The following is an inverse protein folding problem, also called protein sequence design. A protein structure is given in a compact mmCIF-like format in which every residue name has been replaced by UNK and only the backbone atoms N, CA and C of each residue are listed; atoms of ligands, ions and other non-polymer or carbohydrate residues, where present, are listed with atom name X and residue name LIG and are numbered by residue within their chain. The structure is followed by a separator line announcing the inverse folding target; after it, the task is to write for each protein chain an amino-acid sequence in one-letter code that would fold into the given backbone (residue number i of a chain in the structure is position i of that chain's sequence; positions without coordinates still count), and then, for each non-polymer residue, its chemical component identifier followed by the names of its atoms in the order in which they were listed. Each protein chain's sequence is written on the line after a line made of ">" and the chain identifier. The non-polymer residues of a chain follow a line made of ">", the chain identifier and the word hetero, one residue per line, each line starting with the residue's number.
data_IF_745295008490
#
_entry.id   IF_745295008490
#
_cell.length_a   1.000
_cell.length_b   1.000
_cell.length_c   1.000
_cell.angle_alpha   90.00
_cell.angle_beta   90.00
_cell.angle_gamma   90.00
#
_symmetry.space_group_name_H-M   'P 1'
#
loop_
_entity.id
_entity.type
_entity.pdbx_description
1 polymer ?
#
# COMPACT_ATOMS: atom_id res chain seq x y z
N UNK A 1 -3.09 3.48 -15.06
CA UNK A 1 -1.87 3.75 -14.00
C UNK A 1 -0.70 3.07 -14.62
N UNK A 2 -0.06 4.30 -14.69
CA UNK A 2 1.52 3.23 -14.99
C UNK A 2 2.60 2.43 -13.54
N UNK A 3 2.58 1.18 -14.40
CA UNK A 3 3.26 0.37 -13.45
C UNK A 3 4.56 1.43 -12.59
N UNK A 4 3.99 1.53 -11.35
CA UNK A 4 5.72 1.71 -10.81
C UNK A 4 6.97 1.11 -10.73
N UNK A 5 7.95 1.69 -10.90
CA UNK A 5 9.22 1.32 -11.32
C UNK A 5 10.10 0.78 -9.98
N UNK A 6 10.21 -0.47 -9.37
CA UNK A 6 11.16 -0.69 -8.40
C UNK A 6 12.11 0.34 -7.92
N UNK A 7 11.48 0.72 -6.82
CA UNK A 7 12.50 1.35 -5.97
C UNK A 7 13.87 0.66 -5.39
N UNK A 8 15.36 1.66 -5.36
CA UNK A 8 16.29 1.02 -4.98
C UNK A 8 16.08 0.61 -3.67
N UNK A 9 16.23 -0.63 -2.99
CA UNK A 9 16.38 -1.68 -1.77
C UNK A 9 17.18 -0.38 -0.95
N UNK A 10 18.31 0.50 -1.41
CA UNK A 10 19.23 0.91 -0.41
C UNK A 10 18.66 2.55 -0.08
N UNK A 11 17.69 2.74 -1.09
CA UNK A 11 17.16 3.74 -0.82
C UNK A 11 16.41 4.37 0.27
N UNK A 12 16.45 5.48 1.22
CA UNK A 12 15.72 5.16 2.09
C UNK A 12 14.49 5.87 2.12
N UNK A 13 13.60 5.32 3.01
CA UNK A 13 12.27 4.68 3.25
C UNK A 13 11.55 6.57 2.87
N UNK A 14 10.57 6.58 2.16
CA UNK A 14 9.65 7.86 2.01
C UNK A 14 9.12 7.98 3.53
N UNK A 15 8.67 8.93 3.77
CA UNK A 15 8.07 9.73 5.07
C UNK A 15 6.62 9.66 4.51
N UNK A 16 6.43 8.89 5.58
CA UNK A 16 4.93 8.78 6.04
C UNK A 16 4.13 10.34 6.65
N UNK A 17 2.56 10.84 6.00
CA UNK A 17 1.86 11.59 6.41
C UNK A 17 1.26 11.16 7.57
N UNK A 18 0.78 12.62 8.73
CA UNK A 18 0.50 12.08 9.76
C UNK A 18 -0.89 11.13 9.94
N UNK A 19 -1.95 10.86 8.95
CA UNK A 19 -2.57 10.48 8.85
C UNK A 19 -2.06 8.60 8.43
N UNK A 20 -0.81 8.49 7.87
CA UNK A 20 -0.36 7.18 7.42
C UNK A 20 0.27 6.73 8.90
N UNK A 21 0.78 7.57 9.70
CA UNK A 21 1.32 7.37 10.59
C UNK A 21 0.09 6.65 11.60
N UNK A 22 -0.84 7.33 11.80
CA UNK A 22 -1.99 6.96 12.71
C UNK A 22 -2.89 6.23 11.93
N UNK A 23 -3.00 5.59 11.01
CA UNK A 23 -3.49 4.36 10.21
C UNK A 23 -2.68 2.92 10.72
N UNK A 24 -1.43 3.58 10.89
CA UNK A 24 -0.45 2.20 11.33
C UNK A 24 -0.77 2.08 12.44
N UNK A 25 -0.49 3.02 13.55
CA UNK A 25 -0.86 3.05 14.96
C UNK A 25 -2.01 2.65 15.25
N UNK A 26 -3.14 2.36 14.62
CA UNK A 26 -4.39 2.34 15.19
C UNK A 26 -4.90 1.06 14.50
N UNK A 27 -4.01 0.84 13.49
CA UNK A 27 -5.11 -0.64 12.75
C UNK A 27 -4.83 -1.89 13.50
N UNK A 28 -4.27 -2.21 14.36
CA UNK A 28 -4.38 -3.42 15.52
C UNK A 28 -5.24 -3.41 16.08
N UNK A 29 -5.33 -2.00 16.94
CA UNK A 29 -6.33 -2.09 17.98
C UNK A 29 -7.76 -1.99 17.15
N UNK A 30 -8.04 -1.37 15.98
CA UNK A 30 -9.23 -1.84 15.33
C UNK A 30 -9.54 -2.90 15.11
N UNK A 31 -8.51 -3.31 14.36
CA UNK A 31 -8.82 -4.61 13.95
C UNK A 31 -9.21 -5.75 15.43
N UNK A 32 -8.20 -5.37 16.50
CA UNK A 32 -8.90 -6.01 17.77
C UNK A 32 -10.44 -5.84 18.31
N UNK A 33 -10.48 -4.46 18.07
CA UNK A 33 -12.18 -4.21 18.85
C UNK A 33 -13.11 -4.16 17.56
N UNK A 34 -12.67 -5.21 16.06
CA UNK A 34 -14.04 -5.07 14.92
C UNK A 34 -12.86 -6.45 14.69
N UNK A 35 -13.20 -7.65 15.72
CA UNK A 35 -12.48 -8.66 14.63
C UNK A 35 -13.81 -9.33 13.63
N UNK A 36 -13.14 -9.36 12.37
CA UNK A 36 -14.10 -9.67 11.56
C UNK A 36 -14.58 -8.43 10.38
N UNK A 37 -14.23 -7.80 10.45
CA UNK A 37 -14.29 -6.44 9.28
C UNK A 37 -12.98 -6.78 8.55
N UNK A 38 -13.21 -6.36 7.38
CA UNK A 38 -12.63 -6.49 6.14
C UNK A 38 -11.38 -5.36 6.17
N UNK A 39 -10.14 -5.87 5.90
CA UNK A 39 -9.55 -4.38 5.32
C UNK A 39 -9.85 -3.07 4.73
N UNK A 40 -10.54 -3.29 4.18
CA UNK A 40 -11.10 -2.17 2.89
C UNK A 40 -12.39 -1.18 4.40
N UNK A 41 -13.00 -1.80 4.56
CA UNK A 41 -13.90 -1.48 6.11
C UNK A 41 -13.01 -0.40 7.50
N UNK A 42 -12.47 -1.34 7.42
CA UNK A 42 -11.28 -1.10 8.65
C UNK A 42 -10.51 0.30 8.43
N UNK A 43 -10.19 0.23 6.79
CA UNK A 43 -9.70 1.63 6.76
C UNK A 43 -10.59 2.83 6.63
N UNK A 44 -11.58 2.52 6.05
CA UNK A 44 -12.98 3.54 6.37
C UNK A 44 -12.90 4.10 7.49
N UNK A 45 -13.45 2.71 8.40
CA UNK A 45 -13.39 3.68 9.77
C UNK A 45 -12.28 4.16 10.19
N UNK A 46 -11.06 3.83 10.33
CA UNK A 46 -9.63 4.62 10.40
C UNK A 46 -10.28 6.01 9.89
N UNK A 47 -10.05 6.63 8.66
CA UNK A 47 -10.57 7.26 8.05
C UNK A 47 -11.60 8.68 8.66
N UNK A 48 -12.54 7.67 9.03
CA UNK A 48 -13.59 8.52 9.66
C UNK A 48 -13.70 8.68 11.20
N UNK A 49 -12.73 8.20 12.00
CA UNK A 49 -11.95 8.48 13.23
C UNK A 49 -10.85 9.61 13.02
N UNK A 50 -9.98 9.37 12.23
CA UNK A 50 -9.68 10.77 12.20
C UNK A 50 -9.65 11.77 11.55
N UNK A 51 -10.79 12.07 10.65
CA UNK A 51 -11.38 12.90 10.61
C UNK A 51 -12.45 13.65 11.27
N UNK A 52 -12.72 12.87 12.60
CA UNK A 52 -13.47 13.35 13.86
C UNK A 52 -12.61 13.70 15.16
N UNK A 53 -11.06 13.05 15.09
CA UNK A 53 -10.23 13.68 16.24
C UNK A 53 -10.24 14.61 16.10
N UNK A 54 -9.83 15.71 17.47
CA UNK A 54 -9.51 17.06 17.63
C UNK A 54 -8.54 17.09 16.94
N UNK A 55 -8.10 18.71 16.75
CA UNK A 55 -7.72 19.39 16.08
C UNK A 55 -5.94 19.12 17.19
N UNK A 56 -6.24 19.41 18.41
CA UNK A 56 -4.82 19.05 19.62
C UNK A 56 -4.25 17.52 19.15
N UNK A 57 -4.81 16.56 18.83
CA UNK A 57 -4.54 15.41 18.55
C UNK A 57 -4.16 15.02 16.96
N UNK A 58 -4.84 15.85 16.23
CA UNK A 58 -4.00 15.79 14.96
C UNK A 58 -2.91 16.40 14.70
N UNK A 59 -2.72 17.70 15.48
CA UNK A 59 -1.44 18.31 15.69
C UNK A 59 -0.05 17.32 16.24
N UNK A 60 -0.27 16.46 17.08
CA UNK A 60 0.53 15.80 17.48
C UNK A 60 0.66 14.52 16.40
N UNK A 61 0.23 14.42 15.68
CA UNK A 61 0.62 13.39 14.15
C UNK A 61 1.08 13.99 13.39
N UNK A 62 0.57 15.49 13.24
CA UNK A 62 0.94 16.47 12.32
C UNK A 62 2.59 16.69 12.75
N UNK A 63 3.20 16.68 13.85
CA UNK A 63 4.37 16.85 14.71
C UNK A 63 5.34 15.66 14.25
N UNK A 64 4.61 14.12 14.42
CA UNK A 64 5.48 13.34 14.19
C UNK A 64 5.25 12.85 13.01
N UNK A 65 4.79 13.46 11.81
CA UNK A 65 4.79 13.36 10.52
C UNK A 65 5.90 14.38 10.36
N UNK A 66 6.25 15.28 10.44
CA UNK A 66 6.99 16.59 10.46
C UNK A 66 8.61 15.92 10.73
N UNK A 67 8.65 15.40 11.37
CA UNK A 67 9.61 14.37 12.42
C UNK A 67 10.22 13.28 11.42
N UNK A 68 9.12 12.58 10.98
CA UNK A 68 9.37 11.40 9.98
C UNK A 68 10.12 12.46 8.65
N UNK A 69 9.75 13.11 8.23
CA UNK A 69 10.28 14.27 7.30
C UNK A 69 11.60 14.51 7.19
N UNK A 70 11.85 15.01 8.53
CA UNK A 70 13.23 15.66 9.08
C UNK A 70 14.06 14.28 8.62
N UNK A 71 13.89 12.56 9.36
CA UNK A 71 14.27 11.74 9.17
C UNK A 71 14.90 11.39 7.59
N UNK A 72 13.37 11.40 7.06
CA UNK A 72 13.51 11.14 5.28
C UNK A 72 14.62 12.11 4.83
N UNK A 73 14.82 13.48 4.67
CA UNK A 73 15.40 14.37 4.46
C UNK A 73 16.86 14.06 4.72
N UNK A 74 17.04 13.84 6.19
CA UNK A 74 18.81 13.43 6.78
C UNK A 74 19.18 12.26 5.88
N UNK A 75 18.51 11.09 5.50
CA UNK A 75 18.84 10.16 5.39
C UNK A 75 18.88 9.98 3.25
N UNK A 76 18.14 10.92 2.90
CA UNK A 76 18.11 11.49 1.85
C UNK A 76 19.22 12.14 1.27
N UNK A 77 19.99 13.01 2.38
CA UNK A 77 21.15 14.15 1.95
C UNK A 77 22.30 12.85 1.84
N UNK A 78 22.29 11.90 3.14
CA UNK A 78 23.46 10.96 2.67
C UNK A 78 23.64 9.48 1.72
N UNK A 79 22.38 9.52 1.34
CA UNK A 79 21.94 8.99 0.14
C UNK A 79 22.63 9.02 -1.31
N UNK A 80 23.37 8.01 -1.59
CA UNK A 80 24.01 8.23 -3.21
C UNK A 80 23.46 7.43 -3.72
N UNK A 81 22.65 7.74 -4.96
CA UNK A 81 21.96 6.73 -5.86
C UNK A 81 22.88 5.44 -6.72
N UNK A 82 22.59 4.84 -7.09
CA UNK A 82 23.39 3.93 -7.99
C UNK A 82 22.89 3.81 -9.38
N UNK A 83 23.93 3.96 -10.45
CA UNK A 83 22.98 4.26 -11.45
C UNK A 83 21.78 3.76 -12.43
N UNK A 84 21.42 4.32 -12.85
CA UNK A 84 20.14 3.82 -13.10
C UNK A 84 18.89 4.00 -12.26
N UNK A 85 19.13 5.01 -11.10
CA UNK A 85 18.05 5.26 -10.28
C UNK A 85 18.15 6.74 -9.95
N UNK A 86 16.82 7.71 -9.46
CA UNK A 86 17.42 9.25 -9.55
C UNK A 86 17.55 9.03 -7.53
N UNK A 87 17.55 10.82 -7.42
CA UNK A 87 18.01 11.19 -6.41
C UNK A 87 17.43 11.08 -5.60
N UNK A 88 15.94 10.20 -5.25
CA UNK A 88 15.17 9.85 -4.37
C UNK A 88 15.17 8.05 -4.37
N UNK A 89 15.70 7.64 -4.99
CA UNK A 89 16.01 6.02 -5.18
C UNK A 89 14.81 5.41 -6.39
N UNK A 90 14.50 6.16 -6.60
CA UNK A 90 12.98 5.32 -8.10
C UNK A 90 13.78 5.06 -9.14
N UNK A 91 13.76 3.90 -9.74
CA UNK A 91 14.11 4.06 -10.81
C UNK A 91 14.10 4.95 -12.29
N UNK A 92 14.92 5.13 -12.94
CA UNK A 92 14.49 6.15 -14.14
C UNK A 92 14.53 5.03 -15.02
N UNK A 93 15.39 3.59 -15.30
CA UNK A 93 14.74 2.83 -16.37
C UNK A 93 14.90 1.64 -16.04
N UNK A 94 13.80 1.02 -16.62
CA UNK A 94 13.08 -0.31 -15.99
C UNK A 94 14.27 -1.27 -16.29
N UNK A 95 14.71 -2.27 -15.16
CA UNK A 95 15.67 -3.00 -15.40
C UNK A 95 15.03 -4.14 -15.74
N UNK A 96 15.88 -4.51 -16.94
CA UNK A 96 15.82 -6.19 -17.50
C UNK A 96 15.34 -7.12 -16.83
N UNK A 97 14.38 -7.21 -16.87
CA UNK A 97 14.01 -8.66 -16.05
C UNK A 97 13.21 -8.62 -14.71
N UNK A 98 12.54 -7.19 -14.49
CA UNK A 98 12.07 -6.82 -13.44
C UNK A 98 10.24 -7.89 -13.36
N UNK A 99 10.22 -9.04 -13.29
CA UNK A 99 8.78 -9.83 -12.63
C UNK A 99 8.54 -8.81 -12.17
N UNK A 100 7.61 -7.59 -12.31
CA UNK A 100 6.64 -7.03 -11.52
C UNK A 100 5.40 -7.93 -10.67
N UNK A 101 5.24 -7.90 -9.82
CA UNK A 101 4.24 -8.26 -8.81
C UNK A 101 2.90 -7.27 -8.86
N UNK A 102 2.53 -6.92 -10.00
CA UNK A 102 1.38 -6.23 -10.66
C UNK A 102 -0.52 -7.25 -10.74
N UNK A 103 -0.80 -6.53 -9.35
CA UNK A 103 -2.31 -6.92 -9.76
C UNK A 103 -2.49 -6.79 -11.54
N UNK A 104 -2.55 -8.50 -12.02
CA UNK A 104 -3.30 -9.03 -13.12
C UNK A 104 -4.64 -8.45 -13.17
N UNK A 105 -5.36 -7.26 -13.59
CA UNK A 105 -6.26 -7.38 -14.11
C UNK A 105 -6.68 -8.78 -14.57
N UNK A 106 -8.43 -9.82 -13.67
CA UNK A 106 -9.36 -10.63 -14.09
C UNK A 106 -8.90 -10.33 -15.50
N UNK A 107 -8.49 -11.49 -16.34
CA UNK A 107 -8.51 -11.23 -17.84
C UNK A 107 -9.78 -11.71 -18.61
N UNK A 108 -10.07 -10.28 -19.25
CA UNK A 108 -11.35 -10.38 -20.02
C UNK A 108 -12.08 -11.71 -20.21
N UNK A 109 -12.75 -12.38 -19.29
CA UNK A 109 -12.84 -14.10 -20.15
C UNK A 109 -13.70 -13.53 -20.74
N UNK A 110 -13.30 -13.81 -22.24
CA UNK A 110 -14.20 -14.21 -23.48
C UNK A 110 -15.40 -14.80 -23.25
N UNK A 111 -16.50 -13.51 -23.67
CA UNK A 111 -17.57 -13.94 -23.74
C UNK A 111 -18.35 -15.36 -24.23
N UNK A 112 -17.36 -16.00 -25.27
CA UNK A 112 -17.66 -16.85 -26.16
C UNK A 112 -16.61 -18.29 -25.61
N UNK A 113 -15.71 -17.98 -24.93
CA UNK A 113 -14.76 -19.18 -24.00
C UNK A 113 -15.59 -20.01 -23.41
N UNK A 114 -15.72 -21.70 -23.91
CA UNK A 114 -15.82 -22.36 -22.84
C UNK A 114 -16.03 -21.97 -22.16
N UNK A 115 -16.93 -22.43 -21.16
CA UNK A 115 -17.12 -22.62 -19.62
C UNK A 115 -16.25 -23.99 -18.88
N UNK A 116 -15.41 -23.43 -18.12
CA UNK A 116 -14.56 -25.01 -17.66
C UNK A 116 -15.53 -25.85 -17.32
N UNK A 117 -15.29 -27.02 -17.03
CA UNK A 117 -15.60 -28.67 -16.70
C UNK A 117 -16.26 -28.02 -14.96
N UNK A 118 -17.57 -28.51 -14.82
CA UNK A 118 -17.91 -28.24 -13.45
C UNK A 118 -17.11 -29.00 -12.16
N UNK A 119 -16.64 -29.09 -11.59
CA UNK A 119 -16.23 -30.16 -10.05
C UNK A 119 -17.77 -31.47 -10.22
N UNK A 120 -17.00 -32.32 -9.97
CA UNK A 120 -18.28 -33.45 -9.43
C UNK A 120 -18.99 -32.93 -8.39
N UNK A 121 -18.08 -32.35 -7.22
CA UNK A 121 -19.08 -31.94 -6.27
C UNK A 121 -20.41 -30.87 -6.85
N UNK A 122 -19.76 -29.91 -7.78
CA UNK A 122 -21.27 -29.26 -8.07
C UNK A 122 -21.83 -29.61 -9.17
N UNK A 123 -21.78 -31.06 -9.72
CA UNK A 123 -22.76 -32.03 -10.31
C UNK A 123 -23.73 -32.61 -9.38
N UNK A 124 -23.01 -32.90 -8.34
CA UNK A 124 -24.05 -33.63 -7.29
C UNK A 124 -24.89 -33.05 -6.47
N UNK A 125 -24.14 -31.40 -6.29
CA UNK A 125 -25.52 -30.58 -5.35
C UNK A 125 -26.40 -29.79 -6.58
N UNK A 126 -26.68 -30.08 -7.83
CA UNK A 126 -27.08 -29.95 -8.55
C UNK A 126 -28.21 -30.77 -9.55
N UNK A 127 -27.78 -32.02 -8.95
CA UNK A 127 -29.07 -33.43 -9.32
C UNK A 127 -30.00 -33.20 -8.21
#
# INVERSE_FOLDING_TARGET
>A
MAKKLPRDPGAPKRNMSAYLLYQNAMREQFKALNPGMTFGQLAKYTSAMYAEMPPAEKEAWVARAEADKARYLHELASYVPPPGYDAKGDAIIAPLGAKGRGKSGKPEKDPNAPKRNMSAYLLYQNA
#
